data_IF_006375232972
#
_entry.id   IF_006375232972
#
_cell.length_a   1.000
_cell.length_b   1.000
_cell.length_c   1.000
_cell.angle_alpha   90.00
_cell.angle_beta   90.00
_cell.angle_gamma   90.00
#
_symmetry.space_group_name_H-M   'P 1'
#
loop_
_entity.id
_entity.type
_entity.pdbx_description
1 polymer ?
#
# COMPACT_ATOMS: atom_id res chain seq x y z
N UNK A 1 -30.30 -5.34 -0.57
CA UNK A 1 -29.97 -5.62 -2.68
C UNK A 1 -29.25 -4.01 -2.29
N UNK A 2 -28.37 -4.11 -3.67
CA UNK A 2 -27.64 -2.58 -4.08
C UNK A 2 -28.91 -1.97 -5.33
N UNK A 3 -29.48 -0.94 -4.69
CA UNK A 3 -30.07 0.18 -5.73
C UNK A 3 -29.33 -0.34 -7.41
N UNK A 4 -30.02 -0.60 -8.16
CA UNK A 4 -30.29 -1.08 -9.57
C UNK A 4 -30.85 0.45 -10.60
N UNK A 5 -30.10 0.76 -11.16
CA UNK A 5 -31.46 2.00 -12.02
C UNK A 5 -30.29 1.59 -13.37
N UNK A 6 -31.31 1.24 -14.93
CA UNK A 6 -31.16 1.54 -15.82
C UNK A 6 -30.40 2.92 -16.28
N UNK A 7 -29.16 2.42 -17.42
CA UNK A 7 -28.78 3.76 -17.65
C UNK A 7 -28.63 3.38 -19.37
N UNK A 8 -28.91 4.29 -20.01
CA UNK A 8 -28.42 4.19 -21.76
C UNK A 8 -27.03 4.88 -21.85
N UNK A 9 -26.06 4.27 -21.99
CA UNK A 9 -24.70 4.49 -22.95
C UNK A 9 -24.42 4.33 -24.58
N UNK A 10 -24.13 5.46 -24.87
CA UNK A 10 -24.57 6.07 -26.76
C UNK A 10 -23.08 5.14 -26.91
N UNK A 11 -22.83 4.25 -28.34
CA UNK A 11 -21.69 3.55 -28.87
C UNK A 11 -21.82 3.83 -30.14
N UNK A 12 -20.63 4.12 -30.39
CA UNK A 12 -20.17 4.72 -32.26
C UNK A 12 -20.46 3.09 -32.81
N UNK A 13 -21.02 3.36 -34.25
CA UNK A 13 -20.73 1.69 -34.43
C UNK A 13 -19.74 1.01 -34.72
N UNK A 14 -18.27 1.43 -34.51
CA UNK A 14 -17.71 0.87 -34.35
C UNK A 14 -17.12 0.45 -32.72
N UNK A 15 -17.50 1.04 -31.72
CA UNK A 15 -16.94 0.77 -30.51
C UNK A 15 -18.22 -0.41 -30.17
N UNK A 16 -19.84 -0.68 -30.50
CA UNK A 16 -20.52 -1.54 -30.89
C UNK A 16 -19.87 -2.92 -30.71
N UNK A 17 -19.22 -2.57 -32.15
CA UNK A 17 -18.93 -3.69 -32.45
C UNK A 17 -17.65 -4.22 -31.77
N UNK A 18 -16.83 -3.45 -31.40
CA UNK A 18 -15.24 -3.94 -30.29
C UNK A 18 -16.27 -4.75 -28.95
N UNK A 19 -16.88 -3.58 -28.62
CA UNK A 19 -17.99 -4.40 -27.41
C UNK A 19 -18.18 -5.54 -27.60
N UNK A 20 -19.21 -6.20 -28.77
CA UNK A 20 -19.48 -7.01 -29.03
C UNK A 20 -18.28 -8.10 -29.46
N UNK A 21 -17.62 -8.25 -29.88
CA UNK A 21 -16.18 -9.13 -30.13
C UNK A 21 -16.00 -9.11 -28.24
N UNK A 22 -15.95 -8.32 -27.26
CA UNK A 22 -14.90 -8.12 -26.17
C UNK A 22 -16.33 -9.47 -25.59
N UNK A 23 -17.22 -9.33 -25.69
CA UNK A 23 -18.50 -10.00 -24.79
C UNK A 23 -18.55 -11.48 -25.49
N UNK A 24 -18.22 -11.67 -26.88
CA UNK A 24 -17.91 -13.11 -27.13
C UNK A 24 -16.88 -13.74 -26.77
N UNK A 25 -15.51 -12.85 -26.70
CA UNK A 25 -14.38 -13.46 -25.84
C UNK A 25 -14.18 -13.81 -24.50
N UNK A 26 -14.84 -13.23 -23.82
CA UNK A 26 -14.77 -13.41 -22.16
C UNK A 26 -15.84 -14.21 -21.73
N UNK A 27 -16.77 -14.71 -22.67
CA UNK A 27 -18.47 -14.97 -22.26
C UNK A 27 -18.70 -14.42 -21.40
N UNK A 28 -19.20 -13.10 -21.16
CA UNK A 28 -19.61 -12.18 -20.74
C UNK A 28 -20.90 -11.16 -20.78
N UNK A 29 -21.71 -10.89 -20.70
CA UNK A 29 -22.44 -9.28 -20.73
C UNK A 29 -21.69 -8.17 -20.92
N UNK A 30 -22.34 -7.53 -22.25
CA UNK A 30 -21.86 -6.30 -22.35
C UNK A 30 -21.78 -5.49 -20.82
N UNK A 31 -22.81 -5.02 -20.04
CA UNK A 31 -22.92 -4.62 -19.16
C UNK A 31 -21.94 -4.60 -17.91
N UNK A 32 -22.09 -6.25 -18.25
CA UNK A 32 -20.45 -6.73 -16.91
C UNK A 32 -19.40 -5.92 -17.16
N UNK A 33 -18.88 -6.15 -18.72
CA UNK A 33 -17.48 -5.69 -19.23
C UNK A 33 -17.48 -3.65 -19.10
N UNK A 34 -18.82 -3.09 -19.26
CA UNK A 34 -18.81 -1.97 -18.74
C UNK A 34 -18.56 -1.79 -17.61
N UNK A 35 -19.23 -2.78 -16.79
CA UNK A 35 -18.74 -2.32 -15.13
C UNK A 35 -17.63 -2.52 -14.78
N UNK A 36 -16.74 -3.90 -15.10
CA UNK A 36 -15.16 -3.34 -14.95
C UNK A 36 -14.90 -2.62 -15.44
N UNK A 37 -14.92 -1.84 -16.67
CA UNK A 37 -14.19 -0.49 -17.11
C UNK A 37 -14.05 0.32 -16.14
N UNK A 38 -15.81 0.20 -15.36
CA UNK A 38 -15.97 1.68 -14.85
C UNK A 38 -15.44 1.15 -13.15
N UNK A 39 -14.90 -0.02 -12.90
CA UNK A 39 -14.47 -0.22 -11.76
C UNK A 39 -12.58 -0.08 -11.81
N UNK A 40 -12.80 -0.52 -13.07
CA UNK A 40 -10.54 -0.55 -13.17
C UNK A 40 -10.87 1.05 -13.53
N UNK A 41 -10.81 2.15 -13.19
CA UNK A 41 -10.95 3.68 -12.77
C UNK A 41 -11.07 4.08 -11.63
N UNK A 42 -11.34 2.81 -10.42
CA UNK A 42 -11.99 3.49 -9.45
C UNK A 42 -10.53 2.32 -9.08
N UNK A 43 -9.97 1.52 -9.65
CA UNK A 43 -8.80 0.92 -9.23
C UNK A 43 -7.45 1.51 -9.86
N UNK A 44 -7.82 2.52 -11.02
CA UNK A 44 -6.61 3.40 -10.77
C UNK A 44 -5.81 4.60 -10.07
N UNK A 45 -7.22 5.23 -9.45
CA UNK A 45 -6.80 5.97 -8.27
C UNK A 45 -5.99 5.09 -6.89
N UNK A 46 -6.25 3.88 -7.14
CA UNK A 46 -5.66 3.04 -5.96
C UNK A 46 -4.27 2.80 -6.33
N UNK A 47 -4.00 2.65 -7.49
CA UNK A 47 -2.70 2.29 -7.95
C UNK A 47 -2.01 3.93 -7.95
N UNK A 48 -2.58 5.13 -8.50
CA UNK A 48 -1.84 5.98 -8.53
C UNK A 48 -1.56 6.08 -6.33
N UNK A 49 -2.26 5.83 -5.48
CA UNK A 49 -2.13 5.69 -4.30
C UNK A 49 -0.88 4.89 -3.75
N UNK A 50 -1.36 3.65 -4.20
CA UNK A 50 0.20 2.72 -4.18
C UNK A 50 1.71 3.16 -4.77
N UNK A 51 1.44 3.61 -5.85
CA UNK A 51 2.76 4.45 -6.46
C UNK A 51 3.53 5.35 -5.50
N UNK A 52 2.94 6.40 -5.11
CA UNK A 52 2.84 7.16 -3.38
C UNK A 52 3.45 6.61 -2.77
N UNK A 53 2.94 5.84 -2.09
CA UNK A 53 3.49 4.74 -1.01
C UNK A 53 4.81 3.88 -1.11
N UNK A 54 4.98 3.89 -2.45
CA UNK A 54 6.23 2.72 -3.16
C UNK A 54 7.21 3.85 -2.74
N UNK A 55 6.88 5.34 -3.36
CA UNK A 55 8.13 6.08 -3.20
C UNK A 55 8.47 6.75 -1.74
N UNK A 56 7.48 6.70 -0.64
CA UNK A 56 7.71 7.01 0.44
C UNK A 56 8.58 5.71 0.98
N UNK A 57 8.33 4.68 0.90
CA UNK A 57 9.18 3.57 1.41
C UNK A 57 10.26 3.16 1.09
N UNK A 58 10.31 3.87 -0.41
CA UNK A 58 11.82 3.79 -1.03
C UNK A 58 13.03 4.91 -0.11
N UNK A 59 12.77 5.87 0.09
CA UNK A 59 12.81 7.03 0.74
C UNK A 59 13.34 7.02 2.20
N UNK A 60 12.37 6.13 2.97
CA UNK A 60 12.34 5.64 4.12
C UNK A 60 13.44 4.22 4.14
N UNK A 61 13.35 3.47 3.12
CA UNK A 61 14.55 2.51 3.41
C UNK A 61 16.19 2.94 2.67
N UNK A 62 16.03 4.30 2.38
CA UNK A 62 17.50 5.25 1.95
C UNK A 62 17.61 5.47 3.25
N UNK A 63 16.92 5.96 4.40
CA UNK A 63 17.00 6.56 5.41
C UNK A 63 17.32 5.44 6.37
N UNK A 64 16.67 4.59 6.38
CA UNK A 64 17.33 3.33 7.29
C UNK A 64 18.52 3.33 7.09
N UNK A 65 19.15 3.00 5.54
CA UNK A 65 20.17 2.61 5.63
C UNK A 65 21.26 2.95 5.93
N UNK A 66 21.15 4.63 5.75
CA UNK A 66 21.77 5.80 6.79
C UNK A 66 22.20 5.25 7.83
N UNK A 67 20.90 4.92 8.54
CA UNK A 67 21.08 4.64 10.42
C UNK A 67 22.04 3.30 10.48
N UNK A 68 21.39 2.21 9.47
CA UNK A 68 22.54 1.07 9.42
C UNK A 68 24.12 1.46 9.60
N UNK A 69 24.04 2.24 8.49
CA UNK A 69 25.35 2.17 8.18
C UNK A 69 26.54 3.25 9.40
N UNK A 70 25.60 4.07 9.90
CA UNK A 70 25.80 4.72 11.45
C UNK A 70 25.83 4.00 12.57
N UNK A 71 25.65 2.53 12.55
CA UNK A 71 25.36 1.84 13.84
C UNK A 71 26.82 0.48 13.30
N UNK A 72 26.40 0.16 12.08
CA UNK A 72 28.05 0.03 11.80
C UNK A 72 29.01 0.66 11.99
N UNK A 73 28.94 2.10 11.93
CA UNK A 73 30.29 2.27 11.89
C UNK A 73 30.39 2.86 13.66
N UNK A 74 29.14 3.03 14.21
CA UNK A 74 29.65 2.55 15.93
C UNK A 74 29.95 1.26 16.43
N UNK A 75 29.51 0.04 15.59
CA UNK A 75 29.99 -1.05 16.38
C UNK A 75 31.68 -1.15 15.72
N UNK A 76 32.07 -0.94 14.83
CA UNK A 76 33.58 -0.92 14.17
C UNK A 76 34.45 0.11 15.62
N UNK A 77 34.02 1.19 15.94
CA UNK A 77 34.77 2.15 17.11
C UNK A 77 34.28 1.51 17.92
N UNK A 78 33.58 0.53 19.00
CA UNK A 78 33.20 0.09 20.29
C UNK A 78 34.46 -1.15 19.37
N UNK A 79 33.83 -1.98 18.74
CA UNK A 79 35.73 -3.17 18.83
C UNK A 79 37.12 -2.66 18.04
N UNK A 80 37.09 -1.50 18.14
CA UNK A 80 38.58 -1.51 17.75
C UNK A 80 38.96 -0.43 19.11
N UNK A 81 38.10 0.95 19.62
CA UNK A 81 38.22 1.37 20.64
C UNK A 81 37.90 0.75 22.52
N UNK A 82 37.90 -0.80 22.42
CA UNK A 82 37.99 -1.59 23.56
C UNK A 82 39.43 -1.83 24.13
N UNK A 83 40.34 -0.87 23.39
CA UNK A 83 41.92 -0.83 23.89
C UNK A 83 41.97 0.09 24.57
N UNK A 84 40.94 1.23 24.77
CA UNK A 84 41.01 2.41 25.84
C UNK A 84 39.47 3.01 25.97
N UNK A 85 39.12 2.53 27.25
CA UNK A 85 37.46 2.31 27.79
C UNK A 85 36.63 3.54 27.97
N UNK A 86 37.65 4.34 28.95
CA UNK A 86 36.81 5.67 28.99
C UNK A 86 36.64 7.04 28.28
N UNK A 87 37.10 6.94 26.95
CA UNK A 87 36.96 8.07 25.98
C UNK A 87 35.75 7.57 25.04
N UNK A 88 35.69 6.12 24.81
CA UNK A 88 34.42 5.39 23.92
C UNK A 88 33.20 5.27 24.37
N UNK A 89 33.12 5.41 25.71
CA UNK A 89 31.83 5.51 26.53
C UNK A 89 31.22 7.03 26.40
N UNK A 90 31.77 8.23 26.46
CA UNK A 90 31.36 9.61 26.31
C UNK A 90 30.97 9.75 24.73
N UNK A 91 31.57 9.34 24.10
CA UNK A 91 30.86 9.56 22.20
C UNK A 91 30.01 8.57 22.32
N UNK A 92 30.03 7.76 22.94
CA UNK A 92 29.03 6.46 22.32
C UNK A 92 27.48 6.88 23.14
N UNK A 93 27.70 7.52 24.45
CA UNK A 93 26.26 7.83 24.75
C UNK A 93 26.07 8.96 24.52
N UNK A 94 26.56 9.53 23.55
CA UNK A 94 26.22 11.07 22.97
C UNK A 94 25.69 10.83 21.51
N UNK A 95 26.18 10.14 20.88
CA UNK A 95 25.80 9.28 19.67
C UNK A 95 24.52 8.62 19.75
N UNK A 96 24.21 8.27 20.69
CA UNK A 96 22.80 6.56 21.46
C UNK A 96 21.53 8.20 21.26
N UNK A 97 22.03 8.95 22.44
CA UNK A 97 21.32 10.22 22.44
C UNK A 97 20.45 10.89 21.10
N UNK A 98 21.34 11.31 20.33
CA UNK A 98 21.59 11.93 19.14
C UNK A 98 20.23 10.86 18.23
N UNK A 99 20.64 9.52 18.24
CA UNK A 99 19.81 8.89 17.85
C UNK A 99 18.76 8.50 18.40
N UNK A 100 18.17 8.66 19.45
CA UNK A 100 17.05 8.43 20.32
C UNK A 100 16.36 10.17 19.97
N UNK A 101 16.77 10.89 19.57
CA UNK A 101 15.92 11.73 19.19
C UNK A 101 15.84 11.86 17.72
N UNK A 102 16.24 10.83 17.02
CA UNK A 102 16.10 10.90 15.77
C UNK A 102 14.91 10.13 15.59
N UNK A 103 14.84 8.89 16.24
CA UNK A 103 13.74 8.24 16.05
C UNK A 103 12.59 8.63 16.78
N UNK A 104 12.64 9.30 18.03
CA UNK A 104 11.33 10.13 18.36
C UNK A 104 10.56 11.22 17.42
N UNK A 105 11.04 12.28 17.02
CA UNK A 105 11.10 12.88 15.45
C UNK A 105 10.39 11.81 14.56
N UNK A 106 11.22 11.01 14.14
CA UNK A 106 11.04 9.80 13.51
C UNK A 106 9.22 9.53 13.57
N UNK A 107 9.01 8.55 14.83
CA UNK A 107 8.15 8.67 15.99
C UNK A 107 6.64 9.38 15.29
N UNK A 108 7.30 10.79 15.66
CA UNK A 108 6.14 11.77 15.86
C UNK A 108 5.67 11.78 14.59
N UNK A 109 6.42 12.27 13.34
CA UNK A 109 5.95 12.76 11.60
C UNK A 109 5.22 11.51 11.72
N UNK A 110 5.80 9.73 11.83
CA UNK A 110 4.66 8.90 11.49
C UNK A 110 3.32 8.92 11.95
N UNK A 111 3.20 9.14 13.17
CA UNK A 111 2.12 9.81 14.21
C UNK A 111 1.59 10.52 13.63
N UNK A 112 1.55 12.15 12.94
CA UNK A 112 0.81 12.97 11.99
C UNK A 112 0.62 12.25 10.36
N UNK A 113 1.27 11.56 9.84
CA UNK A 113 0.99 10.52 8.40
C UNK A 113 -0.03 9.60 8.85
N UNK A 114 -0.03 9.49 10.12
CA UNK A 114 -1.43 8.24 10.05
C UNK A 114 -2.52 8.68 9.46
N UNK A 115 -2.72 8.64 8.32
CA UNK A 115 -4.19 8.39 8.24
C UNK A 115 -5.13 8.70 9.03
N UNK A 116 -5.93 8.51 9.41
CA UNK A 116 -7.50 7.73 10.07
C UNK A 116 -8.42 7.48 9.03
N UNK A 117 -8.00 6.18 8.38
CA UNK A 117 -8.74 5.51 8.07
C UNK A 117 -9.65 5.36 8.43
N UNK A 118 -10.58 5.86 8.97
CA UNK A 118 -11.91 5.67 9.37
C UNK A 118 -12.87 5.36 7.83
N UNK A 119 -12.43 3.74 7.35
CA UNK A 119 -12.75 3.31 6.64
C UNK A 119 -13.95 2.32 7.27
N UNK A 120 -15.28 2.79 7.17
CA UNK A 120 -16.52 1.50 7.40
C UNK A 120 -15.93 0.15 7.26
N UNK A 121 -15.48 -0.48 8.14
CA UNK A 121 -15.38 -1.96 7.14
C UNK A 121 -16.25 -2.62 7.10
N UNK A 122 -16.71 -1.99 5.50
CA UNK A 122 -17.65 -3.09 5.16
C UNK A 122 -17.34 -4.93 5.22
N UNK A 123 -17.91 -5.49 6.57
CA UNK A 123 -18.18 -7.02 6.44
C UNK A 123 -17.89 -7.54 5.02
N UNK A 124 -16.98 -8.55 5.23
CA UNK A 124 -16.37 -9.52 4.29
C UNK A 124 -17.48 -9.88 4.01
N UNK A 125 -17.67 -10.52 3.08
CA UNK A 125 -18.53 -11.83 2.50
C UNK A 125 -18.61 -12.95 3.55
N UNK A 126 -19.01 -13.42 4.04
CA UNK A 126 -18.45 -14.22 4.60
C UNK A 126 -18.67 -15.71 3.93
N UNK A 127 -17.85 -16.39 3.30
CA UNK A 127 -17.73 -17.50 2.94
C UNK A 127 -18.78 -18.68 3.65
N UNK A 128 -19.19 -19.11 3.55
CA UNK A 128 -20.67 -19.79 4.35
C UNK A 128 -21.75 -20.70 2.96
N UNK A 129 -20.54 -21.78 2.53
CA UNK A 129 -21.80 -22.62 2.13
C UNK A 129 -22.68 -22.55 0.50
N UNK A 130 -21.74 -22.67 -0.17
CA UNK A 130 -22.52 -23.57 -1.67
C UNK A 130 -22.89 -25.27 -1.00
N UNK A 131 -23.93 -25.18 -0.95
CA UNK A 131 -25.07 -25.97 -0.91
C UNK A 131 -26.25 -26.63 -1.90
N UNK A 132 -26.04 -27.06 -2.64
CA UNK A 132 -26.92 -27.96 -2.98
C UNK A 132 -28.53 -27.64 -3.81
N UNK A 133 -27.87 -27.06 -5.20
CA UNK A 133 -29.28 -27.78 -5.84
C UNK A 133 -29.42 -28.80 -6.35
N UNK A 134 -30.23 -29.44 -5.48
CA UNK A 134 -30.58 -31.38 -6.25
C UNK A 134 -32.31 -30.72 -6.11
N UNK A 135 -32.28 -31.54 -7.25
CA UNK A 135 -33.92 -31.08 -7.82
C UNK A 135 -35.46 -31.07 -6.89
N UNK A 136 -36.42 -30.43 -7.36
CA UNK A 136 -36.82 -31.21 -8.63
C UNK A 136 -38.47 -29.72 -8.76
#
# INVERSE_FOLDING_TARGET
MKKVSSHFIYFTEADARILTKMMQARNESKSAIVRKLIHVEKYAQTLKQIEINNEILADFLKEFKHLGKNLNQIAYHLNAHIIKKEEAKSDLEKTMYEFFDAIERLSNKIGKLKIKIDVERTKQPNNKEIKGLQGE
#
